data_IF_839302146614
#
_entry.id   IF_839302146614
#
_cell.length_a   1.000
_cell.length_b   1.000
_cell.length_c   1.000
_cell.angle_alpha   90.00
_cell.angle_beta   90.00
_cell.angle_gamma   90.00
#
_symmetry.space_group_name_H-M   'P 1'
#
loop_
_entity.id
_entity.type
_entity.pdbx_description
1 polymer ?
#
# COMPACT_ATOMS: atom_id res chain seq x y z
N UNK A 1 -9.52 18.20 8.40
CA UNK A 1 -8.35 17.33 6.95
C UNK A 1 -9.28 18.37 5.72
N UNK A 2 -7.96 18.51 4.58
CA UNK A 2 -8.35 18.61 2.99
C UNK A 2 -8.19 17.20 2.68
N UNK A 3 -8.33 17.48 1.73
CA UNK A 3 -8.59 16.58 0.90
C UNK A 3 -7.16 15.50 0.12
N UNK A 4 -5.97 16.23 0.47
CA UNK A 4 -4.58 15.84 0.33
C UNK A 4 -4.31 15.10 1.80
N UNK A 5 -4.60 15.71 2.93
CA UNK A 5 -4.48 15.07 4.13
C UNK A 5 -5.22 13.57 4.35
N UNK A 6 -6.24 13.41 3.63
CA UNK A 6 -7.58 12.17 3.66
C UNK A 6 -6.36 11.34 2.57
N UNK A 7 -6.11 11.76 1.75
CA UNK A 7 -5.79 11.09 1.01
C UNK A 7 -4.17 10.31 1.50
N UNK A 8 -3.69 11.00 1.96
CA UNK A 8 -1.95 10.83 2.48
C UNK A 8 -2.57 9.92 3.69
N UNK A 9 -2.99 10.16 4.68
CA UNK A 9 -3.87 9.07 5.73
C UNK A 9 -4.06 7.98 5.08
N UNK A 10 -5.11 8.27 3.78
CA UNK A 10 -5.38 6.64 3.50
C UNK A 10 -4.34 5.52 2.72
N UNK A 11 -3.08 6.37 2.48
CA UNK A 11 -2.23 5.67 2.06
C UNK A 11 -1.05 4.90 3.23
N UNK A 12 -1.21 5.76 4.23
CA UNK A 12 -0.52 5.50 5.46
C UNK A 12 -1.06 4.14 5.72
N UNK A 13 -2.38 4.53 5.97
CA UNK A 13 -3.23 3.07 6.69
C UNK A 13 -3.28 1.63 6.00
N UNK A 14 -3.43 1.74 4.52
CA UNK A 14 -3.46 0.79 3.76
C UNK A 14 -1.54 0.03 3.76
N UNK A 15 -0.82 1.23 3.90
CA UNK A 15 0.98 0.79 3.64
C UNK A 15 0.58 -0.24 5.59
N UNK A 16 0.38 0.42 6.59
CA UNK A 16 0.51 -0.53 7.79
C UNK A 16 -0.25 -1.17 8.28
N UNK A 17 -1.57 -1.70 7.40
CA UNK A 17 -2.59 -2.92 7.25
C UNK A 17 -1.70 -3.85 6.74
N UNK A 18 -1.40 -3.52 5.92
CA UNK A 18 -0.31 -4.34 5.22
C UNK A 18 1.05 -5.11 5.47
N UNK A 19 1.47 -4.03 6.03
CA UNK A 19 2.77 -4.68 7.27
C UNK A 19 1.99 -5.17 8.67
N UNK A 20 1.44 -4.88 9.07
CA UNK A 20 0.96 -6.20 10.17
C UNK A 20 -0.25 -6.94 9.60
N UNK A 21 -0.54 -7.07 8.37
CA UNK A 21 -1.42 -8.38 7.91
C UNK A 21 -0.87 -9.11 8.01
N UNK A 22 -1.49 -10.48 8.69
CA UNK A 22 -1.08 -11.88 8.69
C UNK A 22 -1.62 -12.53 7.61
N UNK A 23 -2.70 -12.22 6.87
CA UNK A 23 -3.58 -12.48 5.57
C UNK A 23 -2.71 -13.08 4.35
N UNK A 24 -1.79 -14.09 4.25
CA UNK A 24 -0.79 -14.89 3.87
C UNK A 24 -0.42 -14.38 2.11
N UNK A 25 -0.40 -14.72 1.58
CA UNK A 25 0.37 -14.69 -0.03
C UNK A 25 -0.45 -13.46 -1.04
N UNK A 26 -1.19 -13.60 -0.32
CA UNK A 26 -2.42 -12.14 -0.81
C UNK A 26 -2.18 -10.18 -0.66
N UNK A 27 -2.07 -10.30 1.09
CA UNK A 27 -1.79 -8.96 1.30
C UNK A 27 -1.22 -7.89 0.71
N UNK A 28 0.03 -8.14 -0.03
CA UNK A 28 0.29 -7.16 -1.52
C UNK A 28 -0.79 -6.86 -2.32
N UNK A 29 -1.47 -7.86 -2.85
CA UNK A 29 -2.40 -7.43 -3.76
C UNK A 29 -3.35 -7.25 -3.46
N UNK A 30 -4.07 -6.97 -2.46
CA UNK A 30 -5.26 -6.27 -1.75
C UNK A 30 -4.79 -5.16 -1.59
N UNK A 31 -3.31 -4.64 -0.98
CA UNK A 31 -3.50 -3.47 -0.38
C UNK A 31 -2.82 -2.43 -1.95
N UNK A 32 -2.36 -3.21 -3.09
CA UNK A 32 -2.44 -2.42 -4.15
C UNK A 32 -3.68 -2.07 -5.09
N UNK A 33 -4.94 -3.23 -4.91
CA UNK A 33 -6.00 -3.08 -5.10
C UNK A 33 -6.63 -1.54 -4.53
N UNK A 34 -6.88 -1.46 -3.35
CA UNK A 34 -6.91 -0.42 -2.04
C UNK A 34 -6.19 1.09 -2.35
N UNK A 35 -5.22 1.03 -3.07
CA UNK A 35 -3.93 2.27 -3.07
C UNK A 35 -4.29 2.34 -4.86
N UNK A 36 -4.93 1.31 -5.59
CA UNK A 36 -6.31 2.04 -7.04
C UNK A 36 -7.34 2.72 -6.86
N UNK A 37 -7.96 2.39 -5.89
CA UNK A 37 -9.06 3.00 -5.28
C UNK A 37 -8.97 4.68 -4.98
N UNK A 38 -8.02 4.43 -3.79
CA UNK A 38 -7.84 5.86 -3.48
C UNK A 38 -7.32 6.65 -4.18
N UNK A 39 -6.72 6.42 -5.18
CA UNK A 39 -6.01 7.33 -6.24
C UNK A 39 -7.17 7.16 -7.51
N UNK A 40 -8.21 6.68 -7.82
CA UNK A 40 -9.05 6.53 -8.23
C UNK A 40 -10.46 7.77 -7.78
N UNK A 41 -10.39 7.67 -6.68
CA UNK A 41 -11.51 8.76 -6.04
C UNK A 41 -10.61 10.47 -6.23
N UNK A 42 -9.16 10.50 -6.20
CA UNK A 42 -8.41 11.52 -6.37
C UNK A 42 -8.92 12.30 -7.88
N UNK A 43 -9.19 11.58 -8.58
CA UNK A 43 -9.49 11.80 -10.16
C UNK A 43 -8.23 11.83 -10.70
N UNK A 44 -7.03 11.33 -10.17
CA UNK A 44 -5.82 11.47 -10.93
C UNK A 44 -5.60 9.79 -11.30
N UNK A 45 -4.66 9.76 -12.26
CA UNK A 45 -4.16 8.39 -12.96
C UNK A 45 -2.49 8.23 -12.23
N UNK A 46 -2.31 7.30 -12.01
CA UNK A 46 -1.16 6.77 -11.36
C UNK A 46 -0.53 6.41 -13.01
N UNK A 47 0.84 7.07 -13.29
CA UNK A 47 1.26 6.90 -14.25
C UNK A 47 2.38 5.56 -13.99
N UNK A 48 2.50 4.89 -14.83
CA UNK A 48 2.82 3.21 -14.92
C UNK A 48 4.26 3.45 -13.64
N UNK A 49 5.07 4.69 -13.53
CA UNK A 49 6.61 4.63 -12.88
C UNK A 49 6.04 4.83 -11.78
N UNK A 50 4.85 5.37 -11.40
CA UNK A 50 4.53 5.80 -10.13
C UNK A 50 3.84 4.18 -9.64
N UNK A 51 3.60 3.48 -9.89
CA UNK A 51 2.57 2.34 -9.86
C UNK A 51 3.95 1.06 -9.86
N UNK A 52 4.90 1.17 -10.29
CA UNK A 52 5.99 0.23 -10.16
C UNK A 52 6.30 0.20 -8.75
N UNK A 53 6.63 2.11 -8.14
CA UNK A 53 7.35 2.65 -6.84
C UNK A 53 6.34 2.13 -6.07
N UNK A 54 4.63 2.12 -6.12
CA UNK A 54 4.36 1.24 -4.98
C UNK A 54 3.81 0.14 -4.81
N UNK A 55 4.14 -0.83 -5.65
CA UNK A 55 4.54 -2.32 -5.78
C UNK A 55 5.63 -2.48 -5.26
N UNK A 56 6.92 -1.55 -5.38
CA UNK A 56 7.90 -2.02 -4.49
C UNK A 56 7.66 -1.91 -2.95
N UNK A 57 7.02 -0.65 -2.63
CA UNK A 57 7.18 0.15 -1.43
C UNK A 57 6.08 -1.05 -0.74
N UNK A 58 4.95 -1.67 -1.26
CA UNK A 58 3.97 -2.86 -0.51
C UNK A 58 4.82 -3.86 -0.58
N UNK A 59 5.80 -4.55 -1.40
CA UNK A 59 6.94 -5.65 -1.36
C UNK A 59 7.78 -5.27 -0.42
N UNK A 60 8.32 -4.72 -0.25
CA UNK A 60 9.29 -4.05 1.27
C UNK A 60 8.20 -4.37 2.42
N UNK A 61 6.98 -3.80 2.73
CA UNK A 61 5.82 -3.46 3.63
C UNK A 61 5.48 -5.03 3.95
N UNK A 62 5.67 -5.73 2.84
CA UNK A 62 5.57 -7.60 3.16
C UNK A 62 6.25 -8.20 3.56
N UNK A 63 7.65 -7.51 3.19
CA UNK A 63 8.91 -8.58 3.56
C UNK A 63 9.12 -8.16 4.73
N UNK A 64 9.00 -7.25 5.50
CA UNK A 64 9.74 -6.55 6.65
C UNK A 64 8.98 -7.55 7.76
N UNK A 65 7.83 -8.21 7.87
CA UNK A 65 6.84 -9.40 8.56
C UNK A 65 8.21 -10.58 8.59
N UNK A 66 8.83 -11.03 7.52
CA UNK A 66 9.75 -12.29 6.98
C UNK A 66 10.30 -12.38 7.53
N UNK A 67 11.41 -11.24 7.43
CA UNK A 67 12.83 -10.71 8.59
C UNK A 67 12.46 -11.03 10.16
N UNK A 68 11.55 -10.43 10.47
CA UNK A 68 11.01 -10.53 11.67
C UNK A 68 10.73 -12.04 12.58
N UNK A 69 10.19 -13.08 11.40
CA UNK A 69 10.15 -14.28 12.12
C UNK A 69 11.41 -15.19 11.93
N UNK A 70 12.53 -14.71 11.48
CA UNK A 70 14.06 -15.43 10.80
C UNK A 70 14.76 -15.61 11.73
N UNK A 71 14.81 -14.46 13.14
CA UNK A 71 15.36 -14.09 14.34
C UNK A 71 14.70 -14.67 15.41
#
# INVERSE_FOLDING_TARGET
MNNKELYLEAMEFILEGTALSTHGESKSDIAMYLVGLVVADQKEELKPEKLDALRMIIKMADETESLKMAL
#
